data_IF_354325341321
#
_entry.id   IF_354325341321
#
_cell.length_a   1.000
_cell.length_b   1.000
_cell.length_c   1.000
_cell.angle_alpha   90.00
_cell.angle_beta   90.00
_cell.angle_gamma   90.00
#
_symmetry.space_group_name_H-M   'P 1'
#
loop_
_entity.id
_entity.type
_entity.pdbx_description
1 polymer ?
#
# COMPACT_ATOMS: atom_id res chain seq x y z
N UNK A 1 15.88 14.90 6.65
CA UNK A 1 13.80 14.64 6.42
C UNK A 1 13.73 15.66 6.41
N UNK A 2 14.13 17.44 6.59
CA UNK A 2 13.67 18.37 5.97
C UNK A 2 13.30 18.56 4.50
N UNK A 3 14.56 17.87 3.51
CA UNK A 3 14.29 17.67 1.86
C UNK A 3 13.29 16.86 1.53
N UNK A 4 13.22 15.85 2.33
CA UNK A 4 11.54 14.94 1.89
C UNK A 4 10.78 15.55 1.59
N UNK A 5 10.46 16.82 2.89
CA UNK A 5 9.42 17.98 2.68
C UNK A 5 9.20 18.56 1.50
N UNK A 6 9.66 19.00 1.25
CA UNK A 6 10.11 19.77 -0.59
C UNK A 6 9.83 18.72 -1.54
N UNK A 7 10.44 17.43 -1.57
CA UNK A 7 9.91 16.56 -2.65
C UNK A 7 8.77 16.33 -2.80
N UNK A 8 8.50 15.76 -4.42
CA UNK A 8 7.09 15.78 -4.48
C UNK A 8 6.72 14.45 -3.46
N UNK A 9 5.37 14.20 -3.29
CA UNK A 9 4.30 13.19 -2.69
C UNK A 9 4.92 11.46 -2.92
N UNK A 10 5.23 11.67 -4.47
CA UNK A 10 6.13 10.30 -4.69
C UNK A 10 7.53 10.91 -5.55
N UNK A 11 8.74 10.37 -5.01
CA UNK A 11 10.08 10.43 -5.52
C UNK A 11 10.35 8.96 -5.95
N UNK A 12 10.69 8.19 -7.47
CA UNK A 12 11.56 7.08 -7.40
C UNK A 12 12.87 7.43 -6.46
N UNK A 13 13.54 6.01 -6.04
CA UNK A 13 14.80 6.30 -5.35
C UNK A 13 15.45 5.20 -6.10
N UNK A 14 16.89 5.03 -6.55
CA UNK A 14 17.26 4.27 -6.63
C UNK A 14 18.22 3.08 -5.79
N UNK A 15 18.17 3.56 -4.37
CA UNK A 15 18.40 2.43 -3.97
C UNK A 15 17.31 2.39 -2.64
N UNK A 16 17.07 1.24 -1.77
CA UNK A 16 16.02 1.76 -0.29
C UNK A 16 17.29 2.19 0.49
N UNK A 17 16.29 2.96 0.82
CA UNK A 17 17.29 3.58 2.46
C UNK A 17 17.13 2.30 3.40
N UNK A 18 16.38 1.08 3.64
CA UNK A 18 16.50 0.53 4.64
C UNK A 18 16.35 -0.78 3.93
N UNK A 19 17.76 -1.14 3.25
CA UNK A 19 17.73 -2.81 2.74
C UNK A 19 17.17 -4.02 3.36
N UNK A 20 17.84 -3.76 5.08
CA UNK A 20 17.29 -5.14 5.40
C UNK A 20 15.67 -4.98 5.01
N UNK A 21 15.14 -4.17 5.17
CA UNK A 21 13.62 -4.69 5.15
C UNK A 21 13.63 -4.75 3.97
N UNK A 22 14.02 -4.78 3.03
CA UNK A 22 13.81 -4.55 1.38
C UNK A 22 13.82 -6.03 0.86
N UNK A 23 15.25 -6.87 1.65
CA UNK A 23 15.32 -7.80 1.27
C UNK A 23 14.22 -8.89 2.08
N UNK A 24 13.59 -8.45 3.04
CA UNK A 24 12.74 -9.27 3.91
C UNK A 24 11.56 -9.32 3.47
N UNK A 25 11.29 -8.19 2.45
CA UNK A 25 10.05 -8.01 1.90
C UNK A 25 10.14 -8.43 -0.14
N UNK A 26 11.15 -8.91 -0.32
CA UNK A 26 11.33 -9.35 -1.59
C UNK A 26 12.26 -8.83 -2.51
N UNK A 27 12.42 -7.89 -2.36
CA UNK A 27 13.62 -6.53 -2.96
C UNK A 27 14.43 -7.40 -3.20
N UNK A 28 15.21 -7.11 -4.58
CA UNK A 28 16.48 -7.60 -5.13
C UNK A 28 17.12 -6.89 -5.93
N UNK A 29 18.24 -6.66 -5.84
CA UNK A 29 18.99 -6.01 -7.25
C UNK A 29 19.21 -5.91 -8.28
N UNK A 30 18.05 -6.14 -8.80
CA UNK A 30 17.71 -6.23 -10.58
C UNK A 30 17.08 -5.60 -11.41
N UNK A 31 17.80 -5.45 -12.84
CA UNK A 31 16.53 -4.61 -14.00
C UNK A 31 15.22 -5.05 -13.44
N UNK A 32 14.30 -4.88 -13.22
CA UNK A 32 12.95 -4.06 -13.31
C UNK A 32 12.16 -4.02 -11.87
N UNK A 33 13.12 -4.11 -10.56
CA UNK A 33 12.87 -3.50 -9.00
C UNK A 33 12.85 -2.09 -9.11
N UNK A 34 11.82 -1.21 -8.50
CA UNK A 34 11.92 0.03 -8.54
C UNK A 34 11.27 0.40 -7.13
N UNK A 35 11.97 1.07 -6.37
CA UNK A 35 11.90 1.82 -5.56
C UNK A 35 10.94 3.34 -4.97
N UNK A 36 9.74 3.54 -4.85
CA UNK A 36 9.63 4.70 -5.01
C UNK A 36 9.22 5.47 -3.11
N UNK A 37 9.78 6.67 -2.83
CA UNK A 37 9.14 6.59 -1.28
C UNK A 37 8.12 7.86 -1.49
N UNK A 38 6.99 7.62 -0.78
CA UNK A 38 5.77 8.06 -0.68
C UNK A 38 5.78 8.96 0.73
N UNK A 39 4.87 10.03 0.33
CA UNK A 39 4.32 10.84 1.51
C UNK A 39 2.60 11.13 1.64
N UNK A 40 2.58 10.72 2.73
CA UNK A 40 1.27 10.34 2.98
C UNK A 40 1.09 11.61 4.27
N UNK A 41 0.28 12.36 4.24
CA UNK A 41 -0.64 13.23 4.90
C UNK A 41 -1.22 12.14 6.77
N UNK A 42 -0.49 12.81 7.88
CA UNK A 42 -1.12 12.53 9.12
C UNK A 42 -2.56 13.05 9.43
N UNK A 43 -3.34 12.26 10.22
CA UNK A 43 -4.62 12.97 10.60
C UNK A 43 -5.90 11.44 10.19
N UNK A 44 -6.77 12.45 11.24
CA UNK A 44 -8.34 11.67 10.60
C UNK A 44 -8.55 11.91 9.32
N UNK A 45 -9.82 10.96 8.12
CA UNK A 45 -9.82 11.33 7.67
C UNK A 45 -11.59 11.69 7.98
N UNK A 46 -11.40 12.98 6.88
CA UNK A 46 -12.69 13.99 6.96
C UNK A 46 -13.65 13.34 5.38
N UNK A 47 -15.14 13.36 5.76
CA UNK A 47 -15.98 13.18 4.51
C UNK A 47 -16.16 14.86 4.18
N UNK A 48 -16.59 15.33 2.79
CA UNK A 48 -16.58 16.20 2.44
C UNK A 48 -18.22 16.28 3.37
N UNK A 49 -18.80 17.18 3.67
CA UNK A 49 -20.10 17.74 4.10
C UNK A 49 -21.43 17.49 3.43
N UNK A 50 -22.65 16.91 4.12
CA UNK A 50 -23.47 16.67 2.77
C UNK A 50 -23.86 18.11 2.58
N UNK A 51 -24.23 18.44 1.57
CA UNK A 51 -25.56 19.76 1.06
C UNK A 51 -26.54 19.66 1.35
N UNK A 52 -27.61 18.55 1.68
CA UNK A 52 -28.59 18.10 1.82
C UNK A 52 -29.31 17.50 3.03
N UNK A 53 -30.61 18.05 3.52
CA UNK A 53 -30.98 17.34 4.80
C UNK A 53 -30.50 15.81 5.22
N UNK A 54 -30.10 15.22 6.08
CA UNK A 54 -29.64 13.78 6.26
C UNK A 54 -29.90 13.60 8.21
N UNK A 55 -30.04 12.70 8.10
CA UNK A 55 -30.25 12.19 9.56
C UNK A 55 -29.63 12.24 10.35
N UNK A 56 -29.08 12.58 11.51
CA UNK A 56 -27.79 13.09 12.44
C UNK A 56 -26.58 11.97 12.66
N UNK A 57 -27.45 10.83 12.77
CA UNK A 57 -26.08 9.90 12.69
C UNK A 57 -25.27 9.36 11.16
N UNK A 58 -25.77 10.11 9.95
CA UNK A 58 -25.07 10.53 8.69
C UNK A 58 -24.53 11.77 8.61
N UNK A 59 -24.52 12.87 9.47
CA UNK A 59 -24.31 13.88 9.22
C UNK A 59 -22.55 14.21 9.46
N UNK A 60 -22.22 13.47 10.42
CA UNK A 60 -20.79 13.40 11.29
C UNK A 60 -19.45 13.41 10.39
N UNK A 61 -18.87 14.50 10.23
CA UNK A 61 -17.64 15.04 9.17
C UNK A 61 -16.69 13.59 9.05
N UNK A 62 -15.97 13.36 10.69
CA UNK A 62 -14.77 13.05 10.84
C UNK A 62 -15.05 11.24 10.78
N UNK A 63 -14.19 10.77 10.12
CA UNK A 63 -14.45 8.98 10.04
C UNK A 63 -12.77 8.67 10.36
N UNK A 64 -12.92 7.43 11.02
CA UNK A 64 -12.12 6.23 10.71
C UNK A 64 -12.29 5.35 9.81
N UNK A 65 -11.14 5.26 9.43
CA UNK A 65 -10.92 4.62 7.84
C UNK A 65 -10.22 2.84 8.30
N UNK A 66 -10.89 1.95 7.64
CA UNK A 66 -10.45 0.94 7.88
C UNK A 66 -8.91 -0.01 7.41
N UNK A 67 -8.76 1.08 6.72
CA UNK A 67 -7.32 0.45 6.20
C UNK A 67 -6.53 1.82 6.58
N UNK A 68 -4.89 1.25 6.29
CA UNK A 68 -3.94 1.77 6.91
C UNK A 68 -3.40 2.90 6.09
N UNK A 69 -2.49 3.26 6.56
CA UNK A 69 -1.78 4.91 5.70
C UNK A 69 -0.62 3.89 5.14
N UNK A 70 -0.23 2.94 5.55
CA UNK A 70 0.52 1.95 4.56
C UNK A 70 0.01 1.60 3.49
N UNK A 71 -1.22 0.87 3.36
CA UNK A 71 -2.07 0.39 2.24
C UNK A 71 -2.57 1.33 1.55
N UNK A 72 -2.82 2.76 2.29
CA UNK A 72 -3.19 4.14 1.07
C UNK A 72 -2.01 3.95 0.48
N UNK A 73 -0.55 4.36 0.68
CA UNK A 73 0.65 4.62 0.09
C UNK A 73 0.35 4.01 -0.97
N UNK A 74 0.16 2.11 -0.66
CA UNK A 74 0.44 1.17 -1.78
C UNK A 74 -0.08 1.72 -2.96
N UNK A 75 -2.10 1.54 -2.64
CA UNK A 75 -2.80 1.90 -3.32
C UNK A 75 -2.48 3.23 -4.60
N UNK A 76 -1.81 4.23 -3.86
CA UNK A 76 -1.88 5.92 -4.68
C UNK A 76 -0.77 5.57 -5.29
N UNK A 77 0.73 4.46 -5.47
CA UNK A 77 1.08 4.56 -6.15
C UNK A 77 1.16 3.69 -7.42
N UNK A 78 0.46 2.73 -6.80
CA UNK A 78 -0.41 1.76 -7.73
C UNK A 78 -1.25 2.48 -8.98
N UNK A 79 -1.93 3.89 -8.49
CA UNK A 79 -3.04 4.37 -9.50
C UNK A 79 -1.63 5.32 -10.01
N UNK A 80 -0.71 5.79 -9.58
CA UNK A 80 0.73 6.39 -9.87
C UNK A 80 1.46 6.09 -11.18
N UNK A 81 1.84 4.39 -11.22
CA UNK A 81 2.63 3.62 -11.86
C UNK A 81 1.86 2.26 -12.06
N UNK A 82 1.29 3.00 -13.34
CA UNK A 82 0.06 1.68 -14.04
C UNK A 82 1.13 0.34 -14.67
N UNK A 83 1.91 0.78 -15.22
CA UNK A 83 2.78 -0.33 -15.65
C UNK A 83 3.77 -1.10 -15.04
N UNK A 84 3.25 -0.51 -13.19
CA UNK A 84 4.67 -1.47 -12.14
C UNK A 84 3.58 -2.24 -11.78
N UNK A 85 3.83 -2.88 -10.68
CA UNK A 85 2.96 -4.27 -9.77
C UNK A 85 3.57 -3.44 -8.41
N UNK A 86 2.85 -3.87 -7.64
CA UNK A 86 3.12 -3.33 -5.85
C UNK A 86 3.62 -4.46 -5.68
N UNK A 87 4.81 -5.02 -5.29
CA UNK A 87 4.95 -6.52 -4.59
C UNK A 87 4.82 -6.13 -2.73
N UNK A 88 5.07 -5.13 -2.29
CA UNK A 88 4.95 -4.98 -0.39
C UNK A 88 5.96 -2.95 -0.47
N UNK A 89 5.37 -2.33 0.60
CA UNK A 89 6.21 -1.48 1.12
C UNK A 89 6.48 -1.55 2.49
N UNK A 90 7.37 -0.57 3.34
CA UNK A 90 7.58 -0.28 4.73
C UNK A 90 8.00 1.16 5.16
N UNK A 91 7.41 1.37 6.10
CA UNK A 91 7.57 2.42 6.61
C UNK A 91 9.05 2.88 7.06
N UNK A 92 9.41 4.30 7.21
CA UNK A 92 11.09 4.98 6.98
C UNK A 92 11.02 5.45 8.21
N UNK A 93 9.73 6.70 8.28
CA UNK A 93 9.86 7.78 9.19
C UNK A 93 8.18 8.71 9.43
N UNK A 94 8.53 9.44 9.57
CA UNK A 94 7.35 10.15 10.33
C UNK A 94 7.35 11.78 10.85
N UNK A 95 7.31 12.52 9.94
CA UNK A 95 7.41 13.90 10.69
C UNK A 95 6.25 14.45 11.44
N UNK A 96 5.38 15.37 11.94
CA UNK A 96 4.37 15.95 12.89
C UNK A 96 2.93 15.70 11.68
N UNK A 97 3.45 15.64 10.73
CA UNK A 97 2.28 16.10 9.44
C UNK A 97 2.05 15.18 8.19
N UNK A 98 3.00 13.72 8.45
CA UNK A 98 2.97 12.90 7.47
C UNK A 98 3.63 11.79 7.72
N UNK A 99 3.83 10.72 7.33
CA UNK A 99 3.99 9.84 7.23
C UNK A 99 5.34 9.16 5.93
N UNK A 100 5.73 8.64 5.72
CA UNK A 100 6.94 8.14 5.11
C UNK A 100 7.09 6.79 4.97
N UNK A 101 6.97 5.99 3.69
CA UNK A 101 6.86 4.91 3.32
C UNK A 101 7.89 4.77 1.77
N UNK A 102 8.53 3.50 1.74
CA UNK A 102 9.23 2.83 0.48
C UNK A 102 8.14 2.05 0.16
N UNK A 103 8.08 1.90 -0.91
CA UNK A 103 7.26 1.01 -1.97
C UNK A 103 7.86 0.32 -3.01
N UNK A 104 8.52 -1.08 -2.76
CA UNK A 104 8.89 -1.82 -3.28
C UNK A 104 7.29 -2.03 -4.92
N UNK A 105 8.26 -1.41 -6.24
CA UNK A 105 7.27 -1.94 -7.57
C UNK A 105 8.57 -2.95 -8.08
N UNK A 106 7.63 -4.10 -8.72
CA UNK A 106 8.09 -4.32 -9.90
C UNK A 106 7.25 -4.48 -11.18
N UNK A 107 8.43 -4.48 -12.54
CA UNK A 107 8.10 -4.35 -14.00
C UNK A 107 7.50 -5.93 -14.33
N UNK A 108 6.40 -5.95 -14.88
CA UNK A 108 6.11 -7.47 -14.93
C UNK A 108 6.42 -7.86 -16.16
N UNK A 109 6.67 -6.65 -17.49
CA UNK A 109 7.03 -6.98 -18.50
C UNK A 109 8.72 -7.18 -18.79
N UNK A 110 9.22 -7.09 -18.16
CA UNK A 110 11.22 -6.75 -17.81
C UNK A 110 11.61 -8.52 -17.99
N UNK A 111 12.44 -9.12 -18.95
CA UNK A 111 13.22 -10.78 -19.18
C UNK A 111 13.34 -10.58 -17.52
N UNK A 112 14.17 -9.88 -16.93
CA UNK A 112 15.10 -10.65 -15.96
C UNK A 112 14.17 -10.59 -14.40
N UNK A 113 12.88 -10.27 -14.71
CA UNK A 113 11.19 -10.38 -13.69
C UNK A 113 10.81 -11.98 -13.91
N UNK A 114 10.62 -12.19 -15.58
CA UNK A 114 9.81 -13.36 -16.13
C UNK A 114 10.80 -14.57 -15.66
N UNK A 115 12.16 -14.45 -15.88
CA UNK A 115 12.54 -15.69 -15.38
C UNK A 115 13.20 -15.79 -14.43
N UNK A 116 13.21 -14.95 -13.40
CA UNK A 116 13.44 -15.37 -12.08
C UNK A 116 12.21 -16.51 -11.40
N UNK A 117 12.27 -17.22 -11.09
CA UNK A 117 11.42 -18.04 -10.40
C UNK A 117 10.83 -18.20 -9.40
N UNK A 118 11.33 -16.93 -8.31
CA UNK A 118 11.17 -16.67 -6.83
C UNK A 118 9.90 -15.15 -7.28
N UNK A 119 9.87 -14.56 -8.10
CA UNK A 119 9.20 -13.36 -8.18
C UNK A 119 8.23 -13.17 -9.40
N UNK A 120 8.47 -14.44 -10.63
CA UNK A 120 7.68 -14.43 -11.72
C UNK A 120 6.53 -14.65 -11.66
N UNK A 121 5.78 -14.95 -10.68
CA UNK A 121 3.82 -15.19 -10.32
C UNK A 121 3.83 -13.64 -10.25
N UNK A 122 4.39 -12.26 -9.70
CA UNK A 122 3.73 -11.39 -9.85
C UNK A 122 3.51 -10.92 -11.49
N UNK A 123 4.01 -11.70 -12.67
CA UNK A 123 3.73 -11.25 -14.04
C UNK A 123 2.15 -11.75 -14.24
N UNK A 124 1.99 -13.27 -13.41
CA UNK A 124 0.40 -13.36 -13.85
C UNK A 124 -0.78 -12.69 -13.89
N UNK A 125 -1.15 -12.44 -14.92
CA UNK A 125 -2.35 -11.52 -15.12
C UNK A 125 -3.30 -11.22 -13.83
N UNK A 126 -3.40 -12.67 -13.02
CA UNK A 126 -4.20 -12.46 -11.78
C UNK A 126 -3.70 -11.74 -10.54
N UNK A 127 -2.51 -11.17 -10.73
CA UNK A 127 -1.66 -10.77 -9.86
C UNK A 127 -1.76 -8.79 -10.63
N UNK A 128 -2.66 -8.64 -11.32
CA UNK A 128 -2.97 -7.09 -11.80
C UNK A 128 -3.18 -6.34 -11.19
N UNK A 129 -2.73 -5.20 -10.93
CA UNK A 129 -3.46 -4.51 -9.49
C UNK A 129 -3.47 -4.85 -8.31
N UNK A 130 -2.57 -5.72 -8.23
CA UNK A 130 -2.95 -6.29 -6.58
C UNK A 130 -3.39 -5.54 -5.76
N UNK A 131 -2.72 -4.66 -5.21
CA UNK A 131 -3.04 -3.14 -4.54
C UNK A 131 -4.02 -2.75 -4.11
N UNK A 132 -4.84 -2.58 -5.27
CA UNK A 132 -6.19 -2.03 -5.32
C UNK A 132 -7.06 -2.83 -4.87
N UNK A 133 -6.77 -4.38 -5.32
CA UNK A 133 -7.77 -5.28 -4.78
C UNK A 133 -7.39 -5.86 -3.08
N UNK A 134 -6.55 -5.05 -2.33
CA UNK A 134 -6.12 -5.61 -1.24
C UNK A 134 -5.71 -6.77 -0.61
N UNK A 135 -4.44 -7.56 -1.70
CA UNK A 135 -3.81 -8.78 -1.84
C UNK A 135 -3.08 -8.19 -1.17
N UNK A 136 -1.82 -7.13 -1.38
CA UNK A 136 -0.84 -6.77 -0.64
C UNK A 136 -0.78 -7.12 1.13
N UNK A 137 0.27 -6.87 1.54
CA UNK A 137 0.46 -7.90 2.95
C UNK A 137 -0.44 -6.95 4.31
N UNK A 138 -0.30 -5.42 3.74
CA UNK A 138 -0.50 -3.96 4.41
C UNK A 138 -2.25 -4.30 4.84
N UNK A 139 -2.52 -4.75 3.56
CA UNK A 139 -4.37 -4.34 2.69
C UNK A 139 -4.87 -5.96 3.60
N UNK A 140 -4.27 -7.32 3.52
CA UNK A 140 -4.65 -8.43 4.31
C UNK A 140 -4.90 -8.39 5.75
N UNK A 141 -3.72 -7.33 6.31
CA UNK A 141 -3.99 -7.02 7.48
C UNK A 141 -5.10 -6.15 8.11
N UNK A 142 -5.26 -5.42 7.09
CA UNK A 142 -6.61 -4.12 7.31
C UNK A 142 -7.44 -5.21 7.37
N UNK A 143 -8.11 -6.48 6.51
CA UNK A 143 -9.09 -7.26 6.04
C UNK A 143 -9.38 -8.18 7.17
N UNK A 144 -8.05 -7.84 8.28
CA UNK A 144 -8.26 -9.06 9.38
C UNK A 144 -8.00 -10.55 9.02
N UNK A 145 -7.21 -10.53 7.82
CA UNK A 145 -7.05 -11.84 7.39
C UNK A 145 -5.76 -12.55 7.63
N UNK A 146 -4.30 -11.82 8.38
CA UNK A 146 -4.00 -12.33 9.51
C UNK A 146 -4.13 -13.28 10.66
N UNK A 147 -5.36 -13.66 10.88
CA UNK A 147 -5.77 -14.31 12.28
C UNK A 147 -6.37 -15.67 11.44
N UNK A 148 -5.37 -16.81 11.74
CA UNK A 148 -6.30 -17.99 11.14
C UNK A 148 -7.33 -17.89 12.08
N UNK A 149 -8.93 -18.84 11.94
CA UNK A 149 -10.07 -18.43 12.89
C UNK A 149 -9.53 -20.04 13.85
N UNK A 150 -8.76 -19.42 14.88
CA UNK A 150 -8.97 -20.75 16.05
C UNK A 150 -9.62 -19.88 17.58
N UNK A 151 -9.82 -18.84 17.12
CA UNK A 151 -10.87 -18.25 18.50
C UNK A 151 -12.18 -17.96 17.56
N UNK A 152 -13.12 -18.82 18.30
CA UNK A 152 -14.39 -17.98 18.00
C UNK A 152 -14.83 -17.11 18.90
N UNK A 153 -14.69 -16.01 18.27
CA UNK A 153 -15.73 -14.47 18.98
C UNK A 153 -15.82 -13.50 17.68
N UNK A 154 -17.19 -14.04 16.90
CA UNK A 154 -18.05 -13.16 16.87
C UNK A 154 -17.61 -12.42 14.99
N UNK A 155 -17.82 -12.61 14.32
CA UNK A 155 -18.98 -12.34 12.72
C UNK A 155 -17.99 -12.51 11.98
N UNK A 156 -18.23 -13.50 11.11
CA UNK A 156 -18.02 -13.46 9.42
C UNK A 156 -17.05 -12.66 8.49
N UNK A 157 -16.10 -12.81 8.68
CA UNK A 157 -14.79 -12.41 7.63
C UNK A 157 -15.18 -13.07 6.49
N UNK A 158 -16.12 -13.47 5.72
CA UNK A 158 -16.16 -13.81 4.24
C UNK A 158 -15.07 -13.67 3.54
N UNK A 159 -14.40 -14.36 3.24
CA UNK A 159 -12.95 -14.63 1.83
C UNK A 159 -12.79 -13.25 1.17
N UNK A 160 -14.42 -12.29 0.63
CA UNK A 160 -14.90 -11.55 -0.40
C UNK A 160 -15.25 -10.14 0.31
N UNK A 161 -14.54 -9.78 1.76
CA UNK A 161 -14.91 -8.47 2.06
C UNK A 161 -14.07 -7.11 1.54
N UNK A 162 -14.33 -7.29 -0.20
CA UNK A 162 -13.80 -5.80 -0.85
C UNK A 162 -14.72 -5.64 -1.39
N UNK A 163 -15.23 -4.26 -0.97
CA UNK A 163 -16.39 -3.31 -1.57
C UNK A 163 -15.47 -2.43 -2.60
#
# INVERSE_FOLDING_TARGET
MVEWRHNPAFTRVEKPLRLDKARALGYKDKKGFVIVRVRIKRGGHKRPRPNKGRRGKRMHIRKNLQMNYKGIAEQRTARKYENLEVLNSYPIGKDGVNYFFEIILVNPNMPEIKNDKTINWICNPKNKKRALRGLTSSAKKSRGLRHHQRRKKGKNIRRSMAK
#
